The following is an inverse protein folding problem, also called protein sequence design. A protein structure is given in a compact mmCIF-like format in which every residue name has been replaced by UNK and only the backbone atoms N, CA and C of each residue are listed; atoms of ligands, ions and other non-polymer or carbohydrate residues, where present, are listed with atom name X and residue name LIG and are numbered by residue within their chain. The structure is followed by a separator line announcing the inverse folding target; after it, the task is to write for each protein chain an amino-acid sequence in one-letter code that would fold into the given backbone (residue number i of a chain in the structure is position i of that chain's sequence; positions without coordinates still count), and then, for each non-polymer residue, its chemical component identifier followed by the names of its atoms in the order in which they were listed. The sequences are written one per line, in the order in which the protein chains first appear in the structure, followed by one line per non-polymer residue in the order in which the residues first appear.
data_IF_590819619037
#
_entry.id   IF_590819619037
#
_cell.length_a   1.000
_cell.length_b   1.000
_cell.length_c   1.000
_cell.angle_alpha   90.00
_cell.angle_beta   90.00
_cell.angle_gamma   90.00
#
_symmetry.space_group_name_H-M   'P 1'
#
loop_
_entity.id
_entity.type
_entity.pdbx_description
1 polymer ?
#
# COMPACT_ATOMS: atom_id res chain seq x y z
N UNK A 1 -24.62 26.66 -23.45
CA UNK A 1 -23.83 25.95 -23.52
C UNK A 1 -24.06 24.74 -22.31
N UNK A 2 -24.10 23.54 -22.60
CA UNK A 2 -24.56 22.39 -21.58
C UNK A 2 -22.87 22.67 -21.06
N UNK A 3 -23.18 22.42 -19.51
CA UNK A 3 -21.77 22.22 -18.66
C UNK A 3 -21.96 20.25 -18.98
N UNK A 4 -21.11 20.09 -19.12
CA UNK A 4 -20.77 18.12 -19.34
C UNK A 4 -20.42 18.25 -17.91
N UNK A 5 -21.34 18.18 -17.05
CA UNK A 5 -20.82 17.75 -16.09
C UNK A 5 -20.43 16.12 -16.16
N UNK A 6 -18.57 16.44 -15.94
CA UNK A 6 -18.04 15.24 -15.77
C UNK A 6 -18.60 13.87 -15.30
N UNK A 7 -19.02 13.29 -15.43
CA UNK A 7 -20.05 12.17 -14.22
C UNK A 7 -19.00 11.51 -14.03
N UNK A 8 -18.22 11.70 -12.45
CA UNK A 8 -17.04 10.73 -11.93
C UNK A 8 -17.88 9.67 -11.47
N UNK A 9 -17.42 8.24 -12.05
CA UNK A 9 -18.34 7.58 -11.18
C UNK A 9 -17.16 6.86 -10.11
N UNK A 10 -18.19 6.16 -8.96
CA UNK A 10 -16.72 6.12 -7.82
C UNK A 10 -17.08 5.13 -7.49
N UNK A 11 -16.37 3.81 -7.09
CA UNK A 11 -16.55 2.47 -6.17
C UNK A 11 -15.98 2.88 -4.84
N UNK A 12 -16.63 2.73 -3.87
CA UNK A 12 -15.41 2.49 -2.28
C UNK A 12 -15.67 1.23 -2.14
N UNK A 13 -14.08 0.54 -1.24
CA UNK A 13 -14.17 -0.23 -0.58
C UNK A 13 -14.47 -1.61 -1.61
N UNK A 14 -13.53 -1.18 -2.85
CA UNK A 14 -13.00 -1.88 -3.62
C UNK A 14 -12.24 -2.86 -3.52
N UNK A 15 -12.48 -4.32 -3.65
CA UNK A 15 -11.27 -5.53 -3.54
C UNK A 15 -10.97 -5.47 -5.01
N UNK A 16 -9.34 -5.94 -4.58
CA UNK A 16 -8.71 -5.82 -5.87
C UNK A 16 -7.31 -7.07 -5.77
N UNK A 17 -6.85 -7.56 -6.64
CA UNK A 17 -5.71 -8.27 -6.56
C UNK A 17 -5.14 -8.29 -7.87
N UNK A 18 -3.96 -8.87 -7.80
CA UNK A 18 -3.10 -9.07 -8.62
C UNK A 18 -2.38 -10.58 -8.85
N UNK A 19 -2.49 -11.22 -9.61
CA UNK A 19 -1.90 -12.62 -10.14
C UNK A 19 -0.86 -12.40 -10.05
N UNK A 20 -0.48 -11.22 -11.05
CA UNK A 20 1.01 -11.35 -11.22
C UNK A 20 2.17 -11.23 -9.75
N UNK A 21 1.60 -10.23 -9.32
CA UNK A 21 2.05 -10.00 -8.49
C UNK A 21 2.00 -10.67 -6.81
N UNK A 22 1.19 -11.74 -6.79
CA UNK A 22 0.49 -12.59 -5.82
C UNK A 22 0.26 -11.55 -4.77
N UNK A 23 -0.50 -10.66 -4.86
CA UNK A 23 -1.25 -9.69 -3.89
C UNK A 23 -2.98 -9.10 -3.90
N UNK A 24 -3.05 -9.01 -2.55
CA UNK A 24 -4.77 -8.80 -2.69
C UNK A 24 -5.47 -7.83 -1.54
N UNK A 25 -6.23 -6.69 -1.97
CA UNK A 25 -6.48 -6.05 -0.46
C UNK A 25 -7.40 -5.04 -0.96
N UNK A 26 -7.84 -3.57 -0.65
CA UNK A 26 -8.86 -3.20 -0.61
C UNK A 26 -8.82 -1.70 -1.08
N UNK A 27 -9.07 -1.16 -2.02
CA UNK A 27 -9.24 0.55 -2.47
C UNK A 27 -10.21 1.42 -1.31
N UNK A 28 -9.91 1.84 -1.26
CA UNK A 28 -10.57 3.12 -0.44
C UNK A 28 -11.39 3.91 -1.56
N UNK A 29 -11.12 4.61 -2.60
CA UNK A 29 -12.59 5.11 -3.67
C UNK A 29 -11.31 4.39 -5.07
N UNK A 30 -12.03 4.09 -6.18
CA UNK A 30 -11.58 4.69 -7.47
C UNK A 30 -12.44 5.07 -8.02
N UNK A 31 -11.62 5.99 -9.14
CA UNK A 31 -12.48 6.92 -9.72
C UNK A 31 -12.52 6.35 -11.02
N UNK A 32 -13.59 6.48 -11.78
CA UNK A 32 -13.57 6.12 -12.95
C UNK A 32 -14.09 7.52 -13.87
N UNK A 33 -13.54 8.16 -14.64
CA UNK A 33 -13.37 8.82 -15.63
C UNK A 33 -13.56 8.78 -17.08
N UNK A 34 -14.84 9.01 -17.80
CA UNK A 34 -14.70 8.80 -19.28
C UNK A 34 -13.96 9.43 -20.10
N UNK A 35 -12.88 8.48 -20.83
CA UNK A 35 -11.72 8.90 -21.25
C UNK A 35 -12.30 8.12 -22.87
N UNK A 36 -10.82 9.07 -24.19
CA UNK A 36 -10.91 7.98 -24.85
C UNK A 36 -10.01 7.06 -25.14
N UNK A 37 -9.02 7.27 -24.32
CA UNK A 37 -8.73 5.75 -23.96
C UNK A 37 -8.47 5.69 -22.52
N UNK A 38 -8.31 4.39 -22.39
CA UNK A 38 -8.13 3.24 -20.92
C UNK A 38 -9.15 2.02 -21.12
N UNK A 39 -9.74 1.43 -19.84
CA UNK A 39 -10.26 0.43 -19.60
C UNK A 39 -11.76 0.63 -20.03
N UNK A 40 -12.05 -0.92 -20.41
CA UNK A 40 -14.05 -1.35 -21.29
C UNK A 40 -14.07 -1.48 -19.70
N UNK A 41 -15.22 -0.66 -19.19
CA UNK A 41 -16.52 -1.42 -17.85
C UNK A 41 -17.15 -1.98 -18.74
N UNK A 42 -17.75 -3.34 -17.83
CA UNK A 42 -19.18 -4.19 -18.00
C UNK A 42 -19.72 -3.14 -17.44
N UNK A 43 -20.70 -2.99 -18.00
CA UNK A 43 -22.58 -2.65 -17.86
C UNK A 43 -22.06 -1.04 -18.23
N UNK A 44 -21.00 -0.22 -18.62
CA UNK A 44 -20.90 1.11 -19.45
C UNK A 44 -20.32 1.72 -20.48
N UNK A 45 -20.75 2.51 -21.31
CA UNK A 45 -20.27 2.97 -22.95
C UNK A 45 -18.49 3.22 -22.52
N UNK A 46 -18.37 3.01 -23.67
CA UNK A 46 -16.57 4.27 -23.66
C UNK A 46 -15.86 3.02 -23.01
N UNK A 47 -14.28 4.11 -22.88
CA UNK A 47 -13.58 3.81 -21.92
C UNK A 47 -13.44 4.76 -20.91
N UNK A 48 -12.75 4.63 -19.98
CA UNK A 48 -12.51 4.98 -18.60
C UNK A 48 -10.89 5.25 -17.62
N UNK A 49 -10.42 6.30 -17.49
CA UNK A 49 -9.28 6.20 -17.07
C UNK A 49 -9.43 6.39 -15.44
N UNK A 50 -9.04 4.97 -15.14
CA UNK A 50 -8.99 4.38 -13.47
C UNK A 50 -7.95 5.20 -12.67
N UNK A 51 -8.67 6.05 -11.69
CA UNK A 51 -7.31 6.27 -10.42
C UNK A 51 -7.90 5.94 -9.27
N UNK A 52 -6.84 5.65 -9.16
CA UNK A 52 -7.16 4.92 -7.11
C UNK A 52 -6.73 6.01 -6.40
N UNK A 53 -7.58 5.84 -5.60
CA UNK A 53 -7.66 7.25 -4.21
C UNK A 53 -7.65 6.55 -3.23
N UNK A 54 -6.40 6.73 -2.12
CA UNK A 54 -6.14 6.64 -0.59
C UNK A 54 -6.76 7.48 0.02
N UNK A 55 -7.39 7.18 1.26
CA UNK A 55 -7.97 8.16 1.98
C UNK A 55 -6.55 7.73 3.57
N UNK A 56 -6.03 9.46 3.92
CA UNK A 56 -6.05 9.57 4.88
C UNK A 56 -6.26 10.34 6.01
N UNK A 57 -6.18 10.02 7.39
CA UNK A 57 -7.20 11.17 8.23
C UNK A 57 -5.91 12.19 8.59
N UNK A 58 -5.13 11.84 8.54
CA UNK A 58 -3.48 12.69 8.97
C UNK A 58 -3.38 14.01 7.98
N UNK A 59 -2.23 14.57 8.36
CA UNK A 59 -1.97 15.64 7.42
C UNK A 59 -0.57 15.08 6.06
N UNK A 60 -0.42 15.79 5.47
CA UNK A 60 0.27 15.46 4.03
C UNK A 60 1.67 15.04 4.71
N UNK A 61 1.83 13.66 4.64
CA UNK A 61 3.39 13.54 4.76
C UNK A 61 3.82 13.25 3.72
N UNK A 62 5.49 13.10 3.53
CA UNK A 62 5.89 12.95 2.36
C UNK A 62 6.68 10.89 3.43
N UNK A 63 5.13 10.10 2.78
CA UNK A 63 5.74 8.50 3.33
C UNK A 63 5.83 7.51 2.29
N UNK A 64 6.84 7.48 1.96
CA UNK A 64 7.18 5.73 1.04
C UNK A 64 6.20 5.09 1.29
N UNK A 65 5.32 4.73 2.05
CA UNK A 65 4.51 3.73 2.73
C UNK A 65 3.45 4.33 1.75
N UNK A 66 2.71 4.75 2.58
CA UNK A 66 1.52 5.35 1.75
C UNK A 66 1.91 5.63 0.30
N UNK A 67 2.67 6.01 -0.69
CA UNK A 67 3.33 5.99 -2.23
C UNK A 67 2.72 4.56 -2.44
N UNK A 68 3.85 3.16 -1.71
CA UNK A 68 3.53 2.17 -2.00
C UNK A 68 2.10 1.64 -2.10
N UNK A 69 1.78 2.02 -0.77
CA UNK A 69 0.23 1.00 -0.89
C UNK A 69 -0.78 1.91 -2.04
N UNK A 70 -0.72 2.79 -2.21
CA UNK A 70 -1.45 3.27 -3.45
C UNK A 70 -1.36 2.63 -5.03
N UNK A 71 0.23 2.46 -5.20
CA UNK A 71 0.72 1.89 -5.73
C UNK A 71 0.69 0.68 -5.90
N UNK A 72 0.61 -0.19 -5.22
CA UNK A 72 -0.08 -1.55 -4.94
C UNK A 72 -1.28 -1.69 -5.27
N UNK A 73 -2.45 -1.13 -5.00
CA UNK A 73 -3.93 -0.83 -5.79
C UNK A 73 -3.97 -0.81 -7.06
N UNK A 74 -3.20 0.25 -7.39
CA UNK A 74 -3.32 0.37 -9.20
C UNK A 74 -2.50 -0.35 -10.04
N UNK A 75 -1.22 -1.36 -9.58
CA UNK A 75 -0.84 -2.64 -10.18
C UNK A 75 -2.27 -3.75 -10.48
N UNK A 76 -2.59 -4.06 -9.19
CA UNK A 76 -4.11 -4.67 -9.17
C UNK A 76 -4.79 -4.16 -9.83
N UNK A 77 -5.08 -2.93 -10.05
CA UNK A 77 -6.32 -2.38 -10.83
C UNK A 77 -5.87 -2.54 -12.03
N UNK A 78 -4.75 -2.59 -12.56
CA UNK A 78 -3.90 -2.56 -13.96
C UNK A 78 -3.99 -3.66 -14.66
N UNK A 79 -3.74 -4.97 -13.89
CA UNK A 79 -4.21 -6.74 -13.87
C UNK A 79 -5.58 -7.13 -13.93
N UNK A 80 -6.50 -6.17 -13.32
CA UNK A 80 -7.67 -6.74 -13.05
C UNK A 80 -8.61 -6.22 -14.42
N UNK A 81 -8.02 -5.14 -14.87
CA UNK A 81 -8.85 -3.66 -16.18
C UNK A 81 -8.03 -4.02 -17.21
N UNK A 82 -7.09 -4.64 -17.20
CA UNK A 82 -6.39 -5.29 -18.52
C UNK A 82 -5.52 -3.13 -18.71
N UNK A 83 -5.29 -2.61 -18.22
CA UNK A 83 -4.87 -1.42 -18.44
C UNK A 83 -4.00 -0.72 -18.01
N UNK A 84 -3.08 0.11 -17.98
CA UNK A 84 -1.66 1.07 -17.48
C UNK A 84 -2.66 2.27 -16.75
N UNK A 85 -2.08 2.37 -15.59
CA UNK A 85 -2.21 3.51 -14.66
C UNK A 85 -1.47 4.26 -14.88
N UNK A 86 -1.27 5.66 -14.75
CA UNK A 86 0.04 6.39 -14.78
C UNK A 86 -0.30 7.49 -13.72
N UNK A 87 -0.92 7.39 -12.70
CA UNK A 87 -1.78 8.74 -11.96
C UNK A 87 -2.16 7.87 -10.59
N UNK A 88 -1.81 8.40 -9.22
CA UNK A 88 -2.06 7.87 -8.08
C UNK A 88 -2.78 8.98 -7.56
N UNK A 89 -3.60 8.95 -6.05
CA UNK A 89 -4.26 10.03 -5.39
C UNK A 89 -4.09 9.62 -3.86
N UNK A 90 -3.23 10.65 -3.23
CA UNK A 90 -3.91 10.27 -1.61
C UNK A 90 -4.43 11.51 -1.38
N UNK A 91 -6.07 11.27 -0.84
CA UNK A 91 -6.42 12.37 -0.54
C UNK A 91 -6.39 12.88 1.53
N UNK A 92 -6.40 14.07 2.18
CA UNK A 92 -5.67 14.05 3.35
C UNK A 92 -6.74 14.56 4.08
N UNK A 93 -7.66 14.01 4.98
CA UNK A 93 -9.54 14.62 5.40
C UNK A 93 -8.86 15.44 6.02
N UNK A 94 -8.18 16.03 6.85
CA UNK A 94 -7.78 16.94 8.08
C UNK A 94 -7.31 18.25 6.96
N UNK A 95 -6.68 18.57 5.96
CA UNK A 95 -6.51 19.17 5.32
C UNK A 95 -7.52 19.35 3.83
N UNK A 96 -8.30 18.54 3.46
CA UNK A 96 -9.44 18.49 2.47
C UNK A 96 -8.55 18.67 1.40
N UNK A 97 -7.12 18.37 1.28
CA UNK A 97 -6.22 18.17 -0.08
C UNK A 97 -6.20 16.43 -0.36
N UNK A 98 -5.91 16.94 -1.51
CA UNK A 98 -5.41 15.83 -2.60
C UNK A 98 -3.92 15.77 -3.62
N UNK A 99 -3.51 14.62 -3.06
CA UNK A 99 -2.08 15.03 -3.64
C UNK A 99 -2.32 14.07 -4.58
N UNK A 100 -1.52 14.65 -6.11
CA UNK A 100 -1.31 13.72 -7.05
C UNK A 100 -0.02 13.32 -6.81
N UNK A 101 0.29 11.98 -7.38
CA UNK A 101 1.56 11.58 -8.02
C UNK A 101 1.58 10.47 -9.43
N UNK A 102 2.41 10.81 -9.93
CA UNK A 102 2.74 10.12 -10.88
C UNK A 102 3.44 8.55 -10.66
N UNK A 103 2.96 7.57 -11.14
CA UNK A 103 2.93 5.81 -11.10
C UNK A 103 4.39 6.20 -12.02
N UNK A 104 5.90 6.16 -11.67
CA UNK A 104 6.86 6.20 -12.34
C UNK A 104 7.61 5.24 -12.17
N UNK A 105 8.38 4.49 -13.19
CA UNK A 105 8.75 3.14 -13.11
C UNK A 105 9.93 2.78 -11.87
N UNK A 106 9.93 3.94 -11.50
CA UNK A 106 11.24 3.71 -10.67
C UNK A 106 10.10 3.31 -8.99
N UNK A 107 8.72 3.86 -9.32
CA UNK A 107 8.14 3.36 -8.03
C UNK A 107 7.37 1.98 -8.40
N UNK A 108 7.24 1.38 -9.42
CA UNK A 108 6.90 -0.06 -10.08
C UNK A 108 8.07 -0.54 -9.64
N UNK A 109 9.01 -0.58 -9.91
CA UNK A 109 10.63 -1.25 -9.70
C UNK A 109 10.75 -1.37 -7.89
N UNK A 110 10.40 -0.51 -7.37
CA UNK A 110 10.65 -0.57 -6.00
C UNK A 110 9.68 -1.28 -5.25
N UNK A 111 8.10 -1.31 -5.86
CA UNK A 111 7.02 -1.92 -5.22
C UNK A 111 7.34 -3.39 -5.77
N UNK A 112 7.90 -4.02 -6.64
CA UNK A 112 7.80 -5.46 -7.35
C UNK A 112 9.10 -5.98 -6.64
N UNK A 113 9.89 -5.57 -5.93
CA UNK A 113 10.94 -5.73 -4.54
C UNK A 113 10.96 -5.60 -3.54
N UNK A 114 9.78 -5.22 -2.98
CA UNK A 114 9.23 -5.38 -2.32
C UNK A 114 8.23 -6.20 -1.30
N UNK A 115 7.19 -6.52 -2.78
CA UNK A 115 6.78 -7.54 -2.76
C UNK A 115 7.33 -8.74 -2.93
N UNK A 116 8.48 -9.09 -3.85
CA UNK A 116 9.28 -10.23 -3.99
C UNK A 116 9.77 -10.18 -2.64
N UNK A 117 10.38 -9.01 -1.39
CA UNK A 117 10.61 -9.78 -0.60
C UNK A 117 9.45 -9.91 1.02
N UNK A 118 8.58 -9.72 0.15
CA UNK A 118 7.75 -10.21 1.63
C UNK A 118 7.49 -11.34 1.03
N UNK A 119 7.23 -11.89 0.11
CA UNK A 119 6.50 -13.63 -0.21
C UNK A 119 7.43 -14.30 -0.25
N UNK A 120 9.41 -13.88 -0.40
CA UNK A 120 10.35 -14.75 0.54
C UNK A 120 10.44 -14.78 1.49
N UNK A 121 10.08 -13.78 2.65
CA UNK A 121 9.78 -13.94 4.19
C UNK A 121 8.90 -15.22 4.96
N UNK A 122 7.66 -14.58 3.73
CA UNK A 122 6.90 -15.45 4.35
C UNK A 122 6.98 -16.76 4.00
N UNK A 123 7.71 -17.65 2.40
CA UNK A 123 8.38 -18.73 2.44
C UNK A 123 9.07 -19.55 3.16
N UNK A 124 9.92 -18.42 3.59
CA UNK A 124 10.96 -18.67 4.69
C UNK A 124 10.06 -18.61 6.24
N UNK A 125 9.13 -18.43 6.49
CA UNK A 125 8.48 -18.37 7.80
C UNK A 125 9.33 -17.78 8.55
N UNK A 126 9.96 -16.60 8.28
CA UNK A 126 10.65 -15.80 9.00
C UNK A 126 10.26 -14.26 9.52
N UNK A 127 10.36 -13.72 10.50
CA UNK A 127 10.04 -12.56 10.97
C UNK A 127 11.27 -11.77 11.84
N UNK A 128 11.32 -10.35 10.37
CA UNK A 128 11.98 -9.94 10.30
C UNK A 128 11.92 -9.10 11.97
N UNK A 129 13.93 -9.26 12.73
CA UNK A 129 13.84 -8.38 14.26
C UNK A 129 13.68 -7.18 13.79
N UNK A 130 13.22 -6.15 14.41
CA UNK A 130 13.03 -4.92 14.33
C UNK A 130 13.04 -4.16 15.44
N UNK A 131 14.16 -3.15 15.63
CA UNK A 131 14.40 -2.76 16.91
C UNK A 131 13.28 -2.30 17.69
N UNK A 132 12.66 -2.17 18.68
CA UNK A 132 11.96 -1.24 19.08
C UNK A 132 11.92 0.61 19.00
N UNK A 133 10.90 0.79 18.89
CA UNK A 133 10.81 2.79 18.77
C UNK A 133 9.45 3.33 18.98
N UNK A 134 8.96 4.43 19.29
CA UNK A 134 8.31 5.10 19.75
C UNK A 134 6.41 4.48 18.74
N UNK A 135 6.28 4.09 17.89
CA UNK A 135 5.79 3.87 17.11
C UNK A 135 5.22 2.45 17.58
N UNK A 136 5.76 1.64 18.13
CA UNK A 136 5.52 0.43 18.57
C UNK A 136 4.97 0.53 19.99
N UNK A 137 4.34 1.64 20.38
CA UNK A 137 3.01 2.17 21.06
C UNK A 137 1.42 1.74 20.64
N UNK A 138 1.49 2.39 19.30
CA UNK A 138 0.30 2.60 18.96
C UNK A 138 0.19 1.54 17.51
N UNK A 139 1.34 0.35 17.43
CA UNK A 139 0.98 -0.44 16.57
C UNK A 139 0.32 -1.94 16.83
N UNK A 140 -1.05 -2.19 15.72
CA UNK A 140 -1.71 -3.27 16.08
C UNK A 140 -0.78 -4.65 16.11
N UNK A 141 0.41 -4.61 15.36
CA UNK A 141 0.90 -5.95 15.43
C UNK A 141 1.80 -6.11 16.55
N UNK A 142 1.81 -5.15 17.72
CA UNK A 142 2.87 -5.36 18.63
C UNK A 142 2.81 -6.69 19.32
N UNK A 143 1.26 -7.36 19.77
CA UNK A 143 1.66 -8.14 20.41
C UNK A 143 1.78 -9.92 19.79
N UNK A 144 1.82 -9.79 18.20
CA UNK A 144 2.42 -10.93 17.62
C UNK A 144 4.15 -10.39 17.25
N UNK A 145 4.26 -8.87 17.01
CA UNK A 145 5.94 -8.71 16.87
C UNK A 145 6.95 -8.88 18.00
N UNK A 146 6.04 -8.94 19.05
CA UNK A 146 7.04 -8.70 20.24
C UNK A 146 8.35 -8.13 20.12
N UNK A 147 8.12 -6.53 19.82
CA UNK A 147 9.75 -6.52 19.86
C UNK A 147 10.64 -6.13 21.17
N UNK A 148 10.09 -6.51 22.23
CA UNK A 148 10.84 -6.38 23.58
C UNK A 148 11.41 -7.82 23.53
N UNK A 149 11.23 -8.45 22.90
CA UNK A 149 11.81 -9.72 22.77
C UNK A 149 13.41 -10.08 22.30
N UNK A 150 13.22 -9.14 21.27
CA UNK A 150 14.22 -8.97 20.65
C UNK A 150 15.51 -8.72 21.26
N UNK A 151 15.55 -7.42 22.49
CA UNK A 151 16.42 -6.92 23.40
C UNK A 151 16.90 -8.55 24.85
N UNK A 152 16.17 -9.55 24.98
CA UNK A 152 16.20 -10.77 25.84
C UNK A 152 17.95 -11.15 25.37
N UNK A 153 18.56 -11.10 26.67
CA UNK A 153 19.75 -11.73 26.22
C UNK A 153 20.07 -13.10 25.44
N UNK A 154 20.29 -13.81 24.70
CA UNK A 154 20.32 -15.16 24.59
C UNK A 154 20.56 -15.82 26.19
N UNK A 155 20.22 -17.31 25.92
CA UNK A 155 20.67 -17.77 27.41
C UNK A 155 21.92 -18.10 27.56
N UNK A 156 22.87 -18.83 26.79
CA UNK A 156 24.17 -18.55 26.75
C UNK A 156 24.59 -17.55 27.69
N UNK A 157 24.49 -16.25 26.89
CA UNK A 157 25.09 -14.62 27.52
C UNK A 157 24.31 -14.48 28.83
N UNK A 158 23.54 -14.51 29.48
CA UNK A 158 22.43 -14.47 30.47
C UNK A 158 23.53 -15.66 31.64
N UNK A 159 23.71 -16.69 31.14
CA UNK A 159 23.89 -18.20 32.06
C UNK A 159 25.83 -17.39 32.24
N UNK A 160 26.20 -16.91 31.13
CA UNK A 160 27.60 -16.40 30.89
C UNK A 160 27.90 -15.03 32.23
N UNK A 161 26.55 -14.86 32.24
CA UNK A 161 26.75 -13.01 33.20
C UNK A 161 26.68 -13.59 34.26
N UNK A 162 25.74 -14.48 34.74
CA UNK A 162 25.52 -14.72 36.12
C UNK A 162 26.52 -15.91 36.43
N UNK A 163 27.45 -16.32 35.87
CA UNK A 163 28.70 -17.28 36.22
C UNK A 163 30.19 -16.16 36.27
N UNK A 164 29.84 -15.26 35.59
CA UNK A 164 31.39 -14.01 35.68
C UNK A 164 30.93 -12.98 37.17
N UNK A 165 30.14 -13.08 38.32
CA UNK A 165 29.76 -11.87 38.66
C UNK A 165 30.27 -12.36 40.38
N UNK A 166 31.18 -13.36 39.97
CA UNK A 166 32.17 -13.92 41.36
C UNK A 166 33.42 -12.81 41.42
#
# INVERSE_FOLDING_TARGET
RQRQMCIRDRSRGMQVASYELGIFGECDVVEFIPSESGALLYDKPGKYTIIPVEYKHGEPKVSDADILQVAAQALCLEDMFCTSINELHIFYGKTKRRQRIELTDDIRNRLKSVVEEMHELYIRKYTPKVKQNKNCRACSLKDLCLPKITKIKTVKRYISDMTNED
#
